data_IF_552228676808
#
_entry.id   IF_552228676808
#
_cell.length_a   1.000
_cell.length_b   1.000
_cell.length_c   1.000
_cell.angle_alpha   90.00
_cell.angle_beta   90.00
_cell.angle_gamma   90.00
#
_symmetry.space_group_name_H-M   'P 1'
#
loop_
_entity.id
_entity.type
_entity.pdbx_description
1 polymer ?
#
# COMPACT_ATOMS: atom_id res chain seq x y z
N UNK A 1 -9.30 -1.85 13.54
CA UNK A 1 -9.86 -0.99 12.51
C UNK A 1 -8.74 0.38 12.05
N UNK A 2 -8.08 0.05 10.91
CA UNK A 2 -7.12 1.11 10.49
C UNK A 2 -7.34 2.42 10.27
N UNK A 3 -8.60 2.39 9.63
CA UNK A 3 -9.25 3.85 10.22
C UNK A 3 -9.69 4.81 11.17
N UNK A 4 -9.74 4.19 12.01
CA UNK A 4 -10.49 4.23 13.36
C UNK A 4 -8.54 4.37 14.18
N UNK A 5 -7.08 4.17 13.41
CA UNK A 5 -6.30 3.98 13.75
C UNK A 5 -5.98 5.39 13.88
N UNK A 6 -6.37 6.15 12.96
CA UNK A 6 -5.28 7.21 12.45
C UNK A 6 -5.83 8.21 13.81
N UNK A 7 -6.66 8.20 13.88
CA UNK A 7 -7.62 9.47 14.57
C UNK A 7 -6.69 8.84 16.25
N UNK A 8 -7.07 8.03 16.49
CA UNK A 8 -6.91 7.75 18.09
C UNK A 8 -6.32 6.46 18.55
N UNK A 9 -5.36 5.86 17.42
CA UNK A 9 -4.77 4.86 17.51
C UNK A 9 -3.51 4.65 18.40
N UNK A 10 -2.66 5.64 18.62
CA UNK A 10 -1.77 5.97 19.84
C UNK A 10 -2.22 5.92 21.48
N UNK A 11 -3.88 6.57 21.15
CA UNK A 11 -4.42 6.52 22.61
C UNK A 11 -4.92 4.90 22.69
N UNK A 12 -5.47 4.06 21.98
CA UNK A 12 -5.81 2.94 22.36
C UNK A 12 -5.28 1.83 22.58
N UNK A 13 -3.85 2.13 21.89
CA UNK A 13 -2.20 1.39 22.12
C UNK A 13 -1.96 1.91 23.15
N UNK A 14 -1.93 2.72 24.19
CA UNK A 14 -1.93 3.22 25.60
C UNK A 14 -2.33 2.11 26.34
N UNK A 15 -3.99 2.57 25.82
CA UNK A 15 -5.02 1.83 27.07
C UNK A 15 -4.84 0.36 27.48
N UNK A 16 -4.47 0.19 25.74
CA UNK A 16 -4.02 -1.39 25.78
C UNK A 16 -2.82 -1.98 26.74
N UNK A 17 -2.11 -1.69 26.25
CA UNK A 17 -0.57 -1.97 27.40
C UNK A 17 -0.93 -1.28 28.37
N UNK A 18 -1.79 -0.12 29.13
CA UNK A 18 -1.96 -0.11 30.72
C UNK A 18 -2.55 -1.39 31.05
N UNK A 19 -3.69 -2.55 29.98
CA UNK A 19 -4.57 -3.18 30.77
C UNK A 19 -4.03 -4.71 30.42
N UNK A 20 -2.42 -4.64 29.67
CA UNK A 20 -1.92 -6.18 29.73
C UNK A 20 -2.38 -6.71 28.72
N UNK A 21 -3.65 -5.75 27.73
CA UNK A 21 -3.91 -6.19 26.55
C UNK A 21 -3.41 -6.30 25.29
N UNK A 22 -3.49 -7.12 24.39
CA UNK A 22 -2.74 -7.32 22.67
C UNK A 22 -3.60 -5.93 22.14
N UNK A 23 -2.83 -5.39 21.38
CA UNK A 23 -3.61 -4.16 20.62
C UNK A 23 -2.82 -4.04 18.91
N UNK A 24 -3.58 -4.53 18.27
CA UNK A 24 -2.40 -4.84 16.83
C UNK A 24 -3.43 -3.64 15.99
N UNK A 25 -3.01 -3.04 14.66
CA UNK A 25 -4.02 -2.37 13.78
C UNK A 25 -3.68 -2.70 12.48
N UNK A 26 -2.72 -3.28 12.25
CA UNK A 26 -3.21 -4.09 10.90
C UNK A 26 -2.65 -5.79 10.77
N UNK A 27 -2.36 -6.34 12.24
CA UNK A 27 -2.13 -7.82 11.85
C UNK A 27 -2.76 -8.20 10.84
N UNK A 28 -2.60 -9.45 9.82
CA UNK A 28 -3.77 -10.08 8.76
C UNK A 28 -4.04 -9.10 7.86
N UNK A 29 -3.96 -7.39 7.89
CA UNK A 29 -4.17 -6.42 7.06
C UNK A 29 -3.02 -6.03 5.93
N UNK A 30 -3.18 -5.32 4.57
CA UNK A 30 -2.68 -4.89 3.70
C UNK A 30 -0.79 -3.85 4.47
N UNK A 31 -1.31 -3.54 5.57
CA UNK A 31 0.16 -2.68 6.06
C UNK A 31 0.89 -3.51 6.62
N UNK A 32 0.06 -4.79 7.58
CA UNK A 32 1.17 -6.03 8.26
C UNK A 32 1.59 -6.59 7.29
N UNK A 33 1.04 -7.31 6.47
CA UNK A 33 1.35 -8.23 5.12
C UNK A 33 2.47 -7.75 4.37
N UNK A 34 3.11 -6.59 3.89
CA UNK A 34 3.58 -6.14 3.07
C UNK A 34 4.99 -5.67 4.05
N UNK A 35 4.97 -4.96 5.52
CA UNK A 35 5.90 -5.22 6.54
C UNK A 35 6.93 -6.37 6.37
N UNK A 36 6.16 -7.88 6.97
CA UNK A 36 6.49 -8.66 6.90
C UNK A 36 7.28 -9.39 5.28
N UNK A 37 7.19 -8.96 4.39
CA UNK A 37 7.91 -8.88 3.25
C UNK A 37 9.42 -8.55 2.99
N UNK A 38 8.82 -6.72 3.57
CA UNK A 38 9.62 -6.02 3.65
C UNK A 38 10.61 -6.61 4.36
N UNK A 39 10.32 -6.65 5.34
CA UNK A 39 11.43 -7.32 6.81
C UNK A 39 12.53 -8.32 6.31
N UNK A 40 11.02 -9.59 5.26
CA UNK A 40 12.21 -10.70 5.29
C UNK A 40 12.96 -10.26 3.97
N UNK A 41 12.67 -9.47 2.53
CA UNK A 41 13.71 -9.11 2.02
C UNK A 41 14.99 -8.23 2.24
N UNK A 42 14.55 -7.50 3.71
CA UNK A 42 15.89 -6.40 4.09
C UNK A 42 16.84 -7.79 4.97
N UNK A 43 16.47 -8.66 5.38
CA UNK A 43 16.83 -9.79 6.43
C UNK A 43 17.98 -10.60 5.09
N UNK A 44 17.23 -10.93 4.07
CA UNK A 44 18.28 -11.58 3.35
C UNK A 44 19.23 -10.70 2.43
N UNK A 45 19.05 -9.04 2.60
CA UNK A 45 20.20 -8.73 1.77
C UNK A 45 19.57 -7.98 0.95
N UNK A 46 18.41 -8.07 0.47
CA UNK A 46 18.24 -7.24 -0.79
C UNK A 46 17.94 -5.72 -0.51
N UNK A 47 18.09 -5.01 -1.52
CA UNK A 47 17.45 -3.59 -1.82
C UNK A 47 16.57 -3.35 -1.89
N UNK A 48 15.01 -2.92 -1.14
CA UNK A 48 14.05 -2.66 -1.62
C UNK A 48 13.90 -1.23 -1.99
N UNK A 49 13.11 -1.48 -3.20
CA UNK A 49 12.95 -0.41 -4.15
C UNK A 49 11.55 0.74 -3.71
N UNK A 50 10.78 -0.49 -3.81
CA UNK A 50 9.11 -0.01 -3.55
C UNK A 50 8.63 -0.70 -2.44
N UNK A 51 8.06 -0.37 -1.78
CA UNK A 51 6.34 -0.96 -0.93
C UNK A 51 5.44 -0.42 -1.47
N UNK A 52 4.64 -1.81 -1.57
CA UNK A 52 3.23 -1.36 -2.15
C UNK A 52 2.24 -2.21 -2.20
N UNK A 53 0.80 -1.72 -2.61
CA UNK A 53 -0.11 -2.44 -2.63
C UNK A 53 -1.26 -2.48 -3.72
N UNK A 54 -2.09 -3.41 -3.80
CA UNK A 54 -2.74 -3.36 -5.21
C UNK A 54 -4.47 -2.47 -4.82
N UNK A 55 -5.06 -1.74 -5.84
CA UNK A 55 -6.39 -1.14 -5.75
C UNK A 55 -7.47 -1.66 -6.79
N UNK A 56 -8.50 -1.95 -6.34
CA UNK A 56 -9.25 -2.78 -7.33
C UNK A 56 -10.31 -1.34 -7.94
N UNK A 57 -10.64 -0.26 -7.06
CA UNK A 57 -11.18 0.57 -7.77
C UNK A 57 -10.65 2.10 -8.14
N UNK A 58 -10.83 2.36 -9.17
CA UNK A 58 -10.62 3.90 -9.68
C UNK A 58 -11.03 4.57 -8.70
N UNK A 59 -9.50 5.61 -8.25
CA UNK A 59 -10.02 6.86 -7.57
C UNK A 59 -11.00 7.88 -8.01
N UNK A 60 -11.94 8.11 -7.26
CA UNK A 60 -13.07 9.19 -7.35
C UNK A 60 -13.24 10.02 -6.15
N UNK A 61 -12.33 11.00 -6.21
CA UNK A 61 -11.74 12.11 -5.10
C UNK A 61 -13.27 12.67 -4.36
N UNK A 62 -14.33 12.79 -5.28
CA UNK A 62 -15.63 13.85 -5.26
C UNK A 62 -16.55 12.99 -4.56
N UNK A 63 -16.48 11.38 -4.70
CA UNK A 63 -17.14 10.69 -3.95
C UNK A 63 -17.47 10.91 -2.46
N UNK A 64 -19.07 10.66 -2.39
CA UNK A 64 -19.49 10.85 -0.75
C UNK A 64 -20.40 9.61 -0.71
N UNK A 65 -20.91 9.21 0.63
CA UNK A 65 -21.96 8.29 0.85
C UNK A 65 -23.29 8.73 0.02
N UNK A 66 -23.60 9.63 -0.47
CA UNK A 66 -24.76 9.60 -1.38
C UNK A 66 -24.32 9.31 -2.73
N UNK A 67 -23.77 9.85 -3.17
CA UNK A 67 -23.15 8.88 -4.50
C UNK A 67 -22.94 7.67 -4.56
N UNK A 68 -22.71 6.89 -3.25
CA UNK A 68 -22.31 5.25 -3.87
C UNK A 68 -23.86 4.51 -3.23
N UNK A 69 -24.53 5.41 -2.18
CA UNK A 69 -25.98 4.99 -2.06
C UNK A 69 -26.27 3.57 -2.48
N UNK A 70 -26.58 3.42 -3.69
CA UNK A 70 -27.56 2.06 -4.66
C UNK A 70 -26.75 0.96 -4.44
N UNK A 71 -25.25 1.47 -5.17
CA UNK A 71 -24.20 0.68 -4.71
C UNK A 71 -23.98 -0.29 -3.67
N UNK A 72 -24.17 0.89 -2.67
CA UNK A 72 -23.72 -0.06 -1.16
C UNK A 72 -25.26 -1.10 -0.89
N UNK A 73 -26.30 -0.42 -1.19
CA UNK A 73 -27.41 -1.55 -1.29
C UNK A 73 -27.25 -2.64 -1.92
N UNK A 74 -27.29 -2.38 -3.08
CA UNK A 74 -27.06 -4.06 -3.99
C UNK A 74 -25.82 -4.66 -3.57
N UNK A 75 -24.41 -3.81 -3.21
CA UNK A 75 -23.60 -5.24 -1.97
C UNK A 75 -23.79 -5.64 -0.77
N UNK A 76 -24.76 -4.88 -0.22
CA UNK A 76 -25.34 -5.10 1.07
C UNK A 76 -24.41 -4.39 2.26
N UNK A 77 -23.48 -3.12 1.75
CA UNK A 77 -22.67 -2.45 2.32
C UNK A 77 -22.81 -1.19 2.88
N UNK A 78 -21.88 -0.64 3.95
CA UNK A 78 -22.16 0.88 4.16
C UNK A 78 -21.65 1.92 3.16
N UNK A 79 -22.76 2.59 2.93
CA UNK A 79 -22.40 3.77 1.77
C UNK A 79 -21.18 4.31 1.82
N UNK A 80 -20.91 5.18 3.63
CA UNK A 80 -19.40 5.13 4.07
C UNK A 80 -18.26 4.51 3.79
N UNK A 81 -18.38 3.04 3.97
CA UNK A 81 -17.32 2.01 3.73
C UNK A 81 -17.12 2.05 2.03
N UNK A 82 -17.83 1.52 1.28
CA UNK A 82 -17.95 2.12 -0.22
C UNK A 82 -17.42 3.07 -1.04
N UNK A 83 -17.31 4.39 0.03
CA UNK A 83 -17.21 5.94 -0.47
C UNK A 83 -15.49 5.97 -0.26
N UNK A 84 -15.37 5.26 1.28
CA UNK A 84 -13.83 5.37 1.24
C UNK A 84 -12.61 4.64 0.33
N UNK A 85 -13.49 3.39 -0.08
CA UNK A 85 -13.11 2.52 -1.51
C UNK A 85 -12.31 3.14 -1.95
N UNK A 86 -13.35 4.38 -2.49
CA UNK A 86 -13.17 4.90 -4.00
C UNK A 86 -12.92 6.06 -3.78
N UNK A 87 -12.90 7.08 -3.08
CA UNK A 87 -12.36 8.39 -2.20
C UNK A 87 -10.82 8.05 -2.17
N UNK A 88 -9.71 7.43 -1.60
CA UNK A 88 -8.87 7.00 -1.68
C UNK A 88 -8.57 6.81 -0.32
N UNK A 89 -9.64 7.41 0.88
CA UNK A 89 -9.14 7.78 2.09
C UNK A 89 -8.86 6.49 2.87
N UNK A 90 -9.04 5.46 2.73
CA UNK A 90 -8.64 4.08 2.71
C UNK A 90 -6.91 3.60 2.51
N UNK A 91 -7.22 3.64 0.89
CA UNK A 91 -5.99 3.39 0.25
C UNK A 91 -4.72 4.50 0.97
N UNK A 92 -4.80 5.38 1.28
CA UNK A 92 -4.17 6.39 1.63
C UNK A 92 -4.09 6.27 3.14
N UNK A 93 -4.65 5.53 4.03
CA UNK A 93 -4.54 5.27 5.98
C UNK A 93 -3.49 4.50 5.28
N UNK A 94 -4.18 2.96 4.48
CA UNK A 94 -2.76 1.97 4.42
C UNK A 94 -1.44 2.56 4.16
N UNK A 95 -1.72 3.19 3.04
CA UNK A 95 -0.03 3.47 2.42
C UNK A 95 0.98 5.04 3.58
N UNK A 96 -0.57 5.30 4.44
CA UNK A 96 0.82 5.50 5.41
C UNK A 96 0.89 5.11 6.66
N UNK A 97 0.42 4.09 7.29
CA UNK A 97 1.00 3.26 7.61
C UNK A 97 2.05 2.19 7.43
N UNK A 98 2.19 2.24 5.70
CA UNK A 98 3.39 1.32 5.44
C UNK A 98 4.35 2.39 5.23
N UNK A 99 4.71 3.89 4.91
CA UNK A 99 5.26 4.47 4.75
C UNK A 99 5.88 5.23 6.14
N UNK A 100 4.90 4.44 7.57
CA UNK A 100 5.45 5.09 8.79
C UNK A 100 5.95 3.79 9.38
N UNK A 101 5.77 2.23 9.12
CA UNK A 101 6.58 1.59 8.87
C UNK A 101 8.31 1.08 8.43
N UNK A 102 8.18 1.34 7.15
CA UNK A 102 9.39 1.56 6.66
C UNK A 102 10.16 2.67 6.39
N UNK A 103 9.82 3.98 6.82
CA UNK A 103 10.66 4.51 6.83
C UNK A 103 10.76 5.42 5.32
N UNK A 104 9.61 4.48 3.91
CA UNK A 104 9.42 5.43 2.48
C UNK A 104 8.55 6.02 2.55
N UNK A 105 8.73 7.20 1.53
CA UNK A 105 7.39 8.29 1.11
C UNK A 105 7.10 7.92 -0.11
N UNK A 106 5.79 8.33 -0.66
CA UNK A 106 5.42 8.50 -1.72
C UNK A 106 6.21 9.19 -2.44
N UNK A 107 6.45 8.87 -4.25
CA UNK A 107 7.44 9.64 -4.94
C UNK A 107 6.72 10.98 -5.47
N UNK A 108 5.18 11.26 -5.75
CA UNK A 108 4.67 12.33 -5.86
C UNK A 108 3.54 12.32 -4.37
N UNK A 109 3.22 13.36 -4.16
CA UNK A 109 1.22 13.66 -3.36
C UNK A 109 0.63 12.79 -3.94
N UNK A 110 0.28 11.59 -2.77
CA UNK A 110 -0.60 10.96 -3.33
C UNK A 110 -0.48 9.72 -4.16
N UNK A 111 0.47 10.18 -4.55
CA UNK A 111 0.96 8.24 -5.13
C UNK A 111 0.89 8.68 -7.13
N UNK A 112 1.82 7.58 -7.48
CA UNK A 112 0.98 7.93 -8.93
C UNK A 112 -0.15 7.05 -9.28
N UNK A 113 -0.58 5.79 -8.86
CA UNK A 113 -1.62 5.02 -8.70
C UNK A 113 -1.62 4.22 -10.26
N UNK A 114 -0.60 3.63 -10.87
CA UNK A 114 -0.61 3.39 -12.22
C UNK A 114 -1.34 2.01 -11.98
N UNK A 115 -1.28 1.79 -13.56
CA UNK A 115 -2.22 0.62 -13.94
C UNK A 115 -1.06 -0.42 -14.18
N UNK A 116 -1.30 -1.46 -13.72
CA UNK A 116 -0.54 -2.62 -13.98
C UNK A 116 -0.93 -4.00 -13.29
N UNK A 117 -0.70 -5.26 -14.11
CA UNK A 117 -0.48 -6.29 -13.51
C UNK A 117 0.59 -6.81 -13.07
N UNK A 118 0.80 -8.21 -12.44
CA UNK A 118 1.83 -8.69 -11.63
C UNK A 118 2.75 -8.63 -12.56
N UNK A 119 2.54 -9.54 -14.07
CA UNK A 119 3.96 -9.72 -14.97
C UNK A 119 4.96 -8.46 -14.91
N UNK A 120 4.10 -7.11 -14.96
CA UNK A 120 4.47 -5.94 -15.36
C UNK A 120 4.89 -4.88 -14.06
N UNK A 121 4.45 -4.99 -13.03
CA UNK A 121 5.54 -4.20 -12.10
C UNK A 121 6.48 -3.77 -12.08
N UNK A 122 7.63 -4.19 -12.17
CA UNK A 122 8.83 -4.28 -12.65
C UNK A 122 9.07 -3.04 -13.45
N UNK A 123 8.74 -2.96 -14.30
CA UNK A 123 8.69 -2.07 -15.33
C UNK A 123 7.65 -0.95 -15.33
N UNK A 124 6.72 -0.85 -14.80
CA UNK A 124 5.55 -0.19 -14.25
C UNK A 124 6.47 1.15 -13.22
N UNK A 125 6.94 0.22 -12.26
CA UNK A 125 7.49 0.69 -10.74
C UNK A 125 9.13 1.11 -11.49
N UNK A 126 9.84 0.65 -12.46
CA UNK A 126 11.11 1.42 -12.67
C UNK A 126 11.42 3.14 -12.93
N UNK A 127 12.80 3.55 -12.90
CA UNK A 127 12.85 4.74 -13.08
C UNK A 127 12.18 5.19 -14.26
N UNK A 128 11.88 6.66 -14.24
CA UNK A 128 11.61 7.16 -15.84
C UNK A 128 13.04 7.02 -16.50
N UNK A 129 14.65 7.02 -15.81
CA UNK A 129 15.47 7.42 -16.07
C UNK A 129 16.33 6.23 -16.94
N UNK A 130 15.55 4.98 -16.32
CA UNK A 130 16.02 3.48 -16.85
C UNK A 130 15.49 3.01 -17.98
N UNK A 131 14.42 3.91 -19.03
CA UNK A 131 13.80 3.77 -20.23
C UNK A 131 13.01 2.19 -20.46
N UNK A 132 12.49 1.91 -19.35
CA UNK A 132 11.50 0.41 -19.54
C UNK A 132 9.82 0.84 -19.26
N UNK A 133 10.08 2.66 -18.98
CA UNK A 133 8.65 3.14 -19.26
C UNK A 133 7.88 3.56 -17.97
N UNK A 134 9.10 3.26 -17.03
CA UNK A 134 8.79 3.57 -15.78
C UNK A 134 8.09 5.00 -15.46
N UNK A 135 7.11 4.92 -14.17
CA UNK A 135 6.74 5.78 -13.53
C UNK A 135 7.34 6.95 -12.33
N UNK A 136 7.89 6.27 -11.86
CA UNK A 136 9.14 6.78 -10.57
C UNK A 136 10.36 8.14 -11.08
N UNK A 137 10.35 8.74 -9.92
CA UNK A 137 11.73 9.66 -10.28
C UNK A 137 12.33 8.93 -8.96
N UNK A 138 11.86 8.80 -8.29
CA UNK A 138 13.33 7.96 -6.51
C UNK A 138 12.53 6.95 -6.69
N UNK A 139 13.99 5.75 -6.37
CA UNK A 139 13.32 4.52 -5.53
C UNK A 139 13.62 5.10 -3.89
N UNK A 140 12.90 4.01 -2.89
CA UNK A 140 12.68 3.90 -1.74
C UNK A 140 11.22 4.44 -1.30
N UNK A 141 10.24 4.02 -2.51
CA UNK A 141 8.88 4.86 -2.20
C UNK A 141 7.75 3.58 -1.61
N UNK A 142 6.65 4.47 -1.83
CA UNK A 142 5.52 3.92 -1.30
C UNK A 142 4.48 4.20 -2.62
N UNK A 143 4.00 3.03 -3.36
CA UNK A 143 3.08 3.35 -4.45
C UNK A 143 1.95 2.20 -4.30
N UNK A 144 0.65 2.47 -4.62
CA UNK A 144 -0.47 1.85 -4.91
C UNK A 144 -0.33 1.56 -6.75
N UNK A 145 -0.97 -0.10 -6.92
CA UNK A 145 -1.41 -0.23 -8.15
C UNK A 145 -3.19 -0.65 -8.85
N UNK A 146 -3.45 -0.09 -9.66
CA UNK A 146 -4.59 -0.16 -9.85
C UNK A 146 -4.70 -1.81 -11.28
N UNK A 147 -4.96 -2.69 -10.57
CA UNK A 147 -5.13 -4.02 -11.23
C UNK A 147 -3.96 -5.62 -10.54
N UNK A 148 -3.65 -4.81 -9.33
CA UNK A 148 -2.92 -5.90 -8.89
C UNK A 148 -3.76 -6.28 -7.09
N UNK A 149 -4.86 -5.83 -7.55
CA UNK A 149 -5.88 -6.24 -6.09
C UNK A 149 -6.31 -7.70 -5.76
N UNK A 150 -7.02 -8.03 -4.78
CA UNK A 150 -5.97 -7.72 -3.89
C UNK A 150 -4.70 -8.23 -3.43
N UNK A 151 -3.97 -7.77 -2.94
CA UNK A 151 -2.51 -7.99 -2.74
C UNK A 151 -1.63 -6.80 -1.93
N UNK A 152 -0.95 -7.66 -1.74
CA UNK A 152 0.42 -5.89 -1.67
C UNK A 152 2.15 -6.68 -2.62
N UNK A 153 3.17 -6.34 -2.29
CA UNK A 153 3.88 -6.08 -2.87
C UNK A 153 5.42 -5.37 -2.68
N UNK A 154 6.27 -6.04 -2.69
CA UNK A 154 7.90 -5.13 -2.33
C UNK A 154 8.62 -5.34 -4.19
N UNK A 155 8.94 -4.19 -4.74
CA UNK A 155 9.89 -4.24 -5.37
C UNK A 155 11.27 -4.58 -5.16
N UNK A 156 12.08 -5.52 -5.68
CA UNK A 156 13.93 -5.58 -5.01
C UNK A 156 14.72 -5.46 -5.95
N UNK A 157 15.81 -5.06 -5.42
CA UNK A 157 16.99 -5.13 -6.10
C UNK A 157 18.49 -5.87 -5.70
N UNK A 158 19.41 -6.25 -6.09
CA UNK A 158 20.41 -6.53 -5.91
C UNK A 158 21.65 -6.00 -6.35
N UNK A 159 22.96 -5.93 -6.08
CA UNK A 159 24.33 -5.34 -6.81
C UNK A 159 25.14 -6.50 -6.74
N UNK A 160 24.82 -7.95 -6.85
CA UNK A 160 24.66 -9.15 -7.13
C UNK A 160 24.49 -9.49 -8.62
N UNK A 161 25.29 -9.53 -9.54
CA UNK A 161 25.05 -9.91 -10.89
C UNK A 161 24.33 -11.37 -11.20
N UNK A 162 25.28 -11.97 -10.51
CA UNK A 162 24.67 -13.23 -10.95
C UNK A 162 22.84 -14.15 -9.79
N UNK A 163 22.89 -13.27 -9.10
CA UNK A 163 21.38 -13.32 -8.17
C UNK A 163 20.56 -12.06 -8.93
N UNK A 164 20.81 -11.37 -9.80
CA UNK A 164 19.75 -10.51 -10.64
C UNK A 164 19.76 -11.27 -11.70
N UNK A 165 20.39 -11.92 -11.88
CA UNK A 165 19.79 -12.80 -13.20
C UNK A 165 18.98 -13.73 -13.00
N UNK A 166 18.90 -14.19 -11.93
CA UNK A 166 18.16 -15.52 -11.01
C UNK A 166 16.78 -15.12 -10.90
N UNK A 167 16.62 -13.37 -10.71
CA UNK A 167 15.12 -13.13 -10.23
C UNK A 167 14.49 -12.45 -11.87
N UNK A 168 15.22 -12.48 -12.53
CA UNK A 168 14.70 -12.07 -13.62
C UNK A 168 14.10 -12.92 -15.10
#
# INVERSE_FOLDING_TARGET
NVETDVCIGHLLYKLANNAGVVYTGSAGDEPGAVVEMYDYAKGLGFDVKVVGKGKNNPLALECTPETVAEIAKEKGASPKMICAFKDGTKTMVEMTAMANATGFVPDVTGAHGAESDVAHLNDVLSLKSEGRGGVLDNYGVIEYINGVAPGVFVIIGTDQPDIAAELT
#
